data_IF_326943787863
#
_entry.id   IF_326943787863
#
_cell.length_a   1.000
_cell.length_b   1.000
_cell.length_c   1.000
_cell.angle_alpha   90.00
_cell.angle_beta   90.00
_cell.angle_gamma   90.00
#
_symmetry.space_group_name_H-M   'P 1'
#
loop_
_entity.id
_entity.type
_entity.pdbx_description
1 polymer ?
#
# COMPACT_ATOMS: atom_id res chain seq x y z
N UNK A 1 20.57 23.50 -32.17
CA UNK A 1 20.32 23.44 -30.80
C UNK A 1 18.88 22.42 -30.86
N UNK A 2 18.98 21.95 -30.56
CA UNK A 2 17.98 21.75 -29.93
C UNK A 2 17.13 20.87 -28.75
N UNK A 3 16.05 21.34 -28.65
CA UNK A 3 15.32 22.17 -27.81
C UNK A 3 15.05 20.54 -26.58
N UNK A 4 14.96 19.63 -27.12
CA UNK A 4 15.03 18.14 -26.30
C UNK A 4 16.23 18.12 -25.77
N UNK A 5 17.54 18.27 -26.18
CA UNK A 5 18.30 18.57 -25.47
C UNK A 5 18.39 19.84 -23.72
N UNK A 6 17.81 20.31 -23.91
CA UNK A 6 17.53 21.45 -23.12
C UNK A 6 16.56 20.74 -21.64
N UNK A 7 15.92 19.87 -22.25
CA UNK A 7 14.64 19.63 -21.24
C UNK A 7 15.32 18.45 -19.86
N UNK A 8 16.33 17.62 -20.28
CA UNK A 8 17.32 17.42 -19.38
C UNK A 8 17.73 18.58 -18.03
N UNK A 9 18.00 19.58 -18.19
CA UNK A 9 18.63 20.83 -17.70
C UNK A 9 17.72 21.25 -17.00
N UNK A 10 16.25 21.09 -17.13
CA UNK A 10 15.17 22.05 -16.28
C UNK A 10 15.23 21.70 -14.61
N UNK A 11 15.56 22.23 -13.76
CA UNK A 11 15.30 22.43 -12.68
C UNK A 11 13.74 22.57 -12.07
N UNK A 12 12.90 23.00 -13.17
CA UNK A 12 11.25 23.51 -12.46
C UNK A 12 10.40 22.94 -13.44
N UNK A 13 9.40 22.48 -12.88
CA UNK A 13 8.38 22.45 -13.51
C UNK A 13 7.22 23.42 -13.26
N UNK A 14 6.26 24.00 -14.09
CA UNK A 14 5.22 24.91 -14.22
C UNK A 14 3.95 24.01 -14.17
N UNK A 15 3.20 24.77 -13.14
CA UNK A 15 1.73 24.05 -12.98
C UNK A 15 0.64 25.15 -12.70
N UNK A 16 -0.31 24.66 -13.27
CA UNK A 16 -1.35 25.72 -13.35
C UNK A 16 -1.98 25.72 -12.30
N UNK A 17 -2.58 26.71 -11.89
CA UNK A 17 -3.26 27.14 -10.59
C UNK A 17 -4.95 26.91 -10.79
N UNK A 18 -5.57 26.78 -9.80
CA UNK A 18 -7.17 26.59 -9.71
C UNK A 18 -7.69 28.07 -10.23
N UNK A 19 -6.77 29.08 -9.81
CA UNK A 19 -7.37 30.18 -10.52
C UNK A 19 -6.99 31.00 -11.53
N UNK A 20 -6.25 29.99 -12.22
CA UNK A 20 -5.59 29.94 -13.70
C UNK A 20 -4.17 30.74 -14.12
N UNK A 21 -3.29 31.35 -12.38
CA UNK A 21 -2.39 31.80 -12.64
C UNK A 21 -1.21 30.32 -12.59
N UNK A 22 -0.06 30.36 -12.89
CA UNK A 22 1.24 29.16 -12.76
C UNK A 22 1.82 29.97 -11.47
N UNK A 23 2.66 28.39 -11.28
CA UNK A 23 3.33 28.68 -10.44
C UNK A 23 4.66 27.46 -10.61
N UNK A 24 6.09 27.46 -10.37
CA UNK A 24 6.87 27.04 -10.82
C UNK A 24 7.32 26.37 -9.50
N UNK A 25 7.57 24.94 -9.73
CA UNK A 25 8.16 23.92 -8.87
C UNK A 25 9.28 23.50 -8.97
N UNK A 26 10.27 23.43 -8.25
CA UNK A 26 11.65 22.82 -8.32
C UNK A 26 11.33 20.94 -8.59
N UNK A 27 12.09 20.50 -9.37
CA UNK A 27 11.94 19.10 -9.71
C UNK A 27 12.02 18.23 -8.33
N UNK A 28 13.24 18.41 -7.79
CA UNK A 28 13.30 17.79 -6.34
C UNK A 28 12.29 18.19 -5.48
N UNK A 29 12.08 19.19 -5.25
CA UNK A 29 10.50 19.41 -4.11
C UNK A 29 9.73 18.80 -4.78
N UNK A 30 9.25 18.54 -6.17
CA UNK A 30 7.98 17.62 -6.65
C UNK A 30 8.52 16.20 -6.27
N UNK A 31 9.57 16.22 -7.07
CA UNK A 31 9.92 13.97 -6.53
C UNK A 31 9.78 13.92 -5.24
N UNK A 32 9.99 14.35 -4.02
CA UNK A 32 9.93 14.10 -2.52
C UNK A 32 8.77 14.66 -1.98
N UNK A 33 7.88 15.22 -2.79
CA UNK A 33 6.01 15.48 -2.41
C UNK A 33 5.59 14.02 -3.00
N UNK A 34 6.17 13.47 -4.36
CA UNK A 34 5.43 12.38 -4.56
C UNK A 34 5.79 10.93 -3.72
N UNK A 35 7.03 10.79 -3.35
CA UNK A 35 7.66 10.28 -2.70
C UNK A 35 6.99 10.15 -1.40
N UNK A 36 6.73 10.78 -0.44
CA UNK A 36 6.27 10.99 0.59
C UNK A 36 4.29 10.28 0.57
N UNK A 37 4.29 10.87 -0.63
CA UNK A 37 2.48 10.19 -0.52
C UNK A 37 2.30 9.15 -1.20
N UNK A 38 3.66 8.37 -1.87
CA UNK A 38 3.34 7.01 -1.86
C UNK A 38 4.09 6.07 -0.68
N UNK A 39 4.72 6.54 0.23
CA UNK A 39 5.31 5.99 1.24
C UNK A 39 4.19 6.38 2.49
N UNK A 40 3.32 7.49 1.87
CA UNK A 40 2.01 7.14 3.26
C UNK A 40 0.86 6.65 3.02
N UNK A 41 0.53 6.74 1.92
CA UNK A 41 -0.14 5.40 1.07
C UNK A 41 0.10 3.95 1.76
N UNK A 42 1.31 3.82 1.22
CA UNK A 42 1.35 2.61 1.32
C UNK A 42 1.65 1.86 3.39
N UNK A 43 2.13 3.19 3.68
CA UNK A 43 2.85 2.59 4.96
C UNK A 43 2.33 3.33 6.19
N UNK A 44 0.90 3.97 6.02
CA UNK A 44 0.02 4.97 7.00
C UNK A 44 -0.02 3.73 8.12
N UNK A 45 -0.51 2.76 7.52
CA UNK A 45 -1.32 2.02 9.01
C UNK A 45 -0.43 0.77 9.11
N UNK A 46 0.94 0.95 8.76
CA UNK A 46 1.69 -0.45 9.24
C UNK A 46 1.98 -0.32 10.82
N UNK A 47 1.83 0.52 11.56
CA UNK A 47 2.12 0.47 13.18
C UNK A 47 0.72 -0.07 13.68
N UNK A 48 -0.27 -0.23 13.38
CA UNK A 48 -1.51 -0.62 13.70
C UNK A 48 -1.80 -2.06 13.76
N UNK A 49 -2.16 -2.92 14.75
CA UNK A 49 -2.74 -4.05 14.20
C UNK A 49 -4.68 -4.17 14.73
N UNK A 50 -4.85 -4.91 13.20
CA UNK A 50 -6.17 -4.88 13.02
C UNK A 50 -7.00 -5.76 14.00
N UNK A 51 -8.12 -5.71 14.41
CA UNK A 51 -8.78 -6.62 15.08
C UNK A 51 -9.48 -8.03 13.98
N UNK A 52 -9.46 -7.74 12.55
CA UNK A 52 -10.55 -9.11 11.94
C UNK A 52 -9.57 -8.54 10.40
N UNK A 53 -9.08 -9.68 10.02
CA UNK A 53 -8.86 -9.60 8.48
C UNK A 53 -10.08 -9.76 7.78
N UNK A 54 -10.91 -9.77 8.03
CA UNK A 54 -12.37 -10.15 7.01
C UNK A 54 -13.12 -8.46 6.68
N UNK A 55 -12.63 -7.62 7.58
CA UNK A 55 -13.10 -6.08 7.86
C UNK A 55 -12.86 -5.12 7.02
N UNK A 56 -11.35 -5.97 6.30
CA UNK A 56 -10.88 -4.64 5.13
C UNK A 56 -11.67 -4.92 3.63
N UNK A 57 -12.70 -5.02 3.80
CA UNK A 57 -13.38 -5.57 2.44
C UNK A 57 -13.69 -4.15 1.73
N UNK A 58 -13.17 -2.84 1.54
CA UNK A 58 -13.46 -1.53 0.78
C UNK A 58 -11.79 -1.72 0.08
N UNK A 59 -12.42 -1.15 -1.57
CA UNK A 59 -11.65 -0.93 -2.08
C UNK A 59 -10.67 0.45 -1.80
N UNK A 60 -10.60 0.82 -1.17
CA UNK A 60 -10.00 2.30 -0.80
C UNK A 60 -8.53 1.78 0.47
N UNK A 61 -8.51 0.65 0.69
CA UNK A 61 -7.85 -0.54 2.03
C UNK A 61 -6.90 -1.02 1.55
N UNK A 62 -6.17 -0.45 0.34
CA UNK A 62 -4.96 -1.16 -0.11
C UNK A 62 -4.26 -0.81 0.69
N UNK A 63 -3.02 -1.54 1.06
CA UNK A 63 -1.79 -1.64 1.60
C UNK A 63 -1.10 -2.83 2.59
N UNK A 64 -0.64 -2.05 3.67
CA UNK A 64 0.21 -2.98 4.51
C UNK A 64 -0.02 -2.73 5.55
N UNK A 65 -1.14 -4.30 6.56
CA UNK A 65 -1.18 -3.84 7.98
C UNK A 65 -0.20 -5.16 8.92
N UNK A 66 -0.49 -4.68 10.17
CA UNK A 66 -0.14 -5.84 11.20
C UNK A 66 -1.10 -6.33 12.04
N UNK A 67 -0.86 -7.93 12.07
CA UNK A 67 -2.07 -8.60 12.50
C UNK A 67 -1.46 -9.62 13.61
N UNK A 68 -1.91 -9.98 14.47
CA UNK A 68 -1.66 -10.72 15.52
C UNK A 68 -2.32 -12.45 16.36
N UNK A 69 -1.99 -12.90 16.74
CA UNK A 69 -2.62 -14.02 17.54
C UNK A 69 -4.33 -13.71 17.82
N UNK A 70 -4.63 -12.49 18.21
CA UNK A 70 -6.08 -11.79 18.16
C UNK A 70 -6.97 -11.31 17.21
N UNK A 71 -5.82 -11.09 15.97
CA UNK A 71 -6.79 -10.85 14.63
C UNK A 71 -7.89 -11.78 14.14
N UNK A 72 -9.26 -11.81 14.35
CA UNK A 72 -9.93 -12.61 13.89
C UNK A 72 -10.45 -12.96 12.28
N UNK A 73 -10.54 -14.28 12.18
CA UNK A 73 -9.90 -14.57 10.34
C UNK A 73 -8.36 -14.41 10.27
N UNK A 74 -7.64 -14.69 10.66
CA UNK A 74 -6.58 -14.69 10.26
C UNK A 74 -5.84 -16.10 10.32
N UNK A 75 -4.67 -16.27 9.47
CA UNK A 75 -3.98 -17.30 9.22
C UNK A 75 -3.81 -18.06 10.88
N UNK A 76 -3.22 -19.20 10.54
CA UNK A 76 -3.01 -19.66 11.84
C UNK A 76 -1.50 -19.74 12.13
N UNK A 77 -1.06 -18.44 12.57
CA UNK A 77 -0.26 -17.80 13.17
C UNK A 77 1.13 -18.82 14.32
N UNK A 78 2.23 -18.65 14.19
CA UNK A 78 3.74 -19.74 14.88
C UNK A 78 3.82 -18.86 15.71
N UNK A 79 5.22 -19.34 16.05
CA UNK A 79 5.76 -19.11 17.51
C UNK A 79 6.13 -17.46 18.05
N UNK A 80 6.02 -16.43 17.11
CA UNK A 80 5.85 -15.36 17.06
C UNK A 80 4.29 -14.62 17.36
N UNK A 81 3.32 -14.94 16.31
CA UNK A 81 2.04 -14.27 16.67
C UNK A 81 1.95 -13.02 15.87
N UNK A 82 2.88 -12.74 15.31
CA UNK A 82 2.46 -11.64 14.37
C UNK A 82 3.21 -11.55 13.37
N UNK A 83 2.58 -11.05 12.35
CA UNK A 83 2.63 -11.20 11.20
C UNK A 83 2.07 -9.80 9.80
N UNK A 84 2.79 -9.16 9.10
CA UNK A 84 2.16 -8.55 7.75
C UNK A 84 1.09 -9.18 7.37
N UNK A 85 0.26 -8.03 7.06
CA UNK A 85 -0.97 -8.57 5.99
C UNK A 85 -0.88 -7.46 4.79
N UNK A 86 -0.59 -8.22 3.61
CA UNK A 86 -0.74 -7.18 2.63
C UNK A 86 -2.26 -7.30 1.99
N UNK A 87 -2.66 -6.33 1.11
CA UNK A 87 -4.09 -6.67 1.15
C UNK A 87 -4.17 -5.63 -0.35
N UNK A 88 -4.51 -6.23 -1.81
CA UNK A 88 -4.65 -5.81 -2.98
C UNK A 88 -6.13 -6.09 -3.12
N UNK A 89 -7.16 -4.70 -3.43
CA UNK A 89 -8.44 -4.62 -3.74
C UNK A 89 -8.87 -4.27 -5.63
N UNK A 90 -9.31 -4.50 -6.40
CA UNK A 90 -10.44 -4.44 -7.18
C UNK A 90 -11.58 -4.08 -6.98
N UNK A 91 -12.44 -3.92 -8.10
CA UNK A 91 -13.77 -4.00 -7.65
C UNK A 91 -14.10 -5.56 -8.07
N UNK A 92 -15.04 -5.80 -7.44
CA UNK A 92 -15.57 -6.93 -7.25
C UNK A 92 -14.28 -8.49 -6.64
N UNK A 93 -13.21 -7.82 -6.26
CA UNK A 93 -12.62 -9.31 -5.75
C UNK A 93 -11.34 -8.69 -4.90
N UNK A 94 -10.74 -9.14 -3.84
CA UNK A 94 -10.00 -8.48 -2.99
C UNK A 94 -8.96 -9.91 -2.73
N UNK A 95 -7.46 -9.48 -2.52
CA UNK A 95 -6.64 -10.49 -2.20
C UNK A 95 -5.66 -10.12 -0.80
N UNK A 96 -5.61 -11.35 -0.40
CA UNK A 96 -4.73 -10.84 1.12
C UNK A 96 -3.02 -11.88 0.97
N UNK A 97 -2.51 -11.30 1.10
CA UNK A 97 -1.00 -12.14 1.64
C UNK A 97 -0.36 -11.96 3.42
N UNK A 98 -0.37 -13.13 3.92
CA UNK A 98 0.25 -12.67 5.83
C UNK A 98 2.08 -13.57 5.42
N UNK A 99 2.27 -12.84 6.13
CA UNK A 99 3.73 -12.95 6.21
C UNK A 99 4.37 -13.32 7.78
N UNK A 100 4.90 -14.34 8.12
CA UNK A 100 5.32 -14.24 9.71
C UNK A 100 7.14 -13.90 9.09
N UNK A 101 7.48 -12.76 9.77
CA UNK A 101 8.90 -11.93 9.12
C UNK A 101 9.58 -13.40 9.70
N UNK A 102 9.71 -13.82 11.41
CA UNK A 102 11.12 -14.35 11.64
C UNK A 102 10.70 -16.24 11.23
N UNK A 103 9.77 -16.95 11.05
CA UNK A 103 9.79 -18.11 10.36
C UNK A 103 9.28 -18.24 8.78
N UNK A 104 9.13 -16.84 8.01
CA UNK A 104 8.91 -16.96 6.48
C UNK A 104 7.45 -17.57 6.19
N UNK A 105 6.90 -18.37 7.29
CA UNK A 105 5.83 -19.03 6.62
C UNK A 105 4.61 -17.84 5.93
N UNK A 106 4.04 -18.00 4.58
CA UNK A 106 3.44 -17.50 4.29
C UNK A 106 1.75 -18.15 3.60
N UNK A 107 0.93 -17.40 3.96
CA UNK A 107 -0.86 -17.70 3.47
C UNK A 107 -1.11 -16.71 2.23
N UNK A 108 -2.48 -16.93 1.40
CA UNK A 108 -2.96 -16.15 0.82
C UNK A 108 -4.11 -16.14 1.41
N UNK A 109 -5.02 -15.64 0.84
CA UNK A 109 -6.53 -15.82 0.26
C UNK A 109 -7.03 -15.40 -0.59
N UNK A 110 -8.34 -14.72 -0.89
CA UNK A 110 -8.67 -14.51 -2.15
C UNK A 110 -10.70 -14.11 -1.68
N UNK A 111 -11.47 -12.96 -2.14
CA UNK A 111 -12.64 -13.38 -1.95
C UNK A 111 -12.89 -12.71 -3.53
N UNK A 112 -14.24 -12.93 -3.85
CA UNK A 112 -14.96 -12.92 -4.91
C UNK A 112 -16.53 -12.45 -4.46
N UNK A 113 -16.85 -13.82 -4.14
CA UNK A 113 -18.70 -13.59 -3.43
C UNK A 113 -18.46 -14.06 -1.95
N UNK A 114 -17.06 -14.94 -1.81
CA UNK A 114 -17.02 -15.16 0.29
C UNK A 114 -15.60 -15.26 0.03
N UNK A 115 -14.52 -15.20 0.91
CA UNK A 115 -13.73 -15.64 1.42
C UNK A 115 -13.53 -16.77 1.06
N UNK A 116 -12.10 -16.97 0.41
CA UNK A 116 -11.10 -18.55 0.48
C UNK A 116 -10.33 -18.91 1.97
N UNK A 117 -10.49 -20.12 1.78
CA UNK A 117 -9.60 -20.59 3.67
C UNK A 117 -8.21 -19.92 3.14
N UNK A 118 -7.35 -19.27 3.96
CA UNK A 118 -6.62 -19.07 3.79
C UNK A 118 -5.35 -20.83 3.33
N UNK A 119 -4.61 -20.48 2.12
CA UNK A 119 -3.63 -21.61 1.65
C UNK A 119 -2.08 -21.14 2.17
N UNK A 120 -1.54 -22.05 2.30
CA UNK A 120 0.03 -21.63 2.75
C UNK A 120 0.57 -22.39 1.99
N UNK A 121 1.65 -21.16 1.37
CA UNK A 121 2.73 -21.15 0.61
C UNK A 121 3.95 -22.00 0.48
#
# INVERSE_FOLDING_TARGET
MNAFQEVEDYEYIYVELADGSQAKIKKSVLANLIRTEIKESFLQNNTEIIDDCNSLGTYENNGLYWINEDTKNAPPLTDYKLAFLFKLTSPGFYYQLCVEPYTNNRWYRWFSNYWSDWKKI
#
